data_IF_166915082013
#
_entry.id   IF_166915082013
#
_cell.length_a   1.000
_cell.length_b   1.000
_cell.length_c   1.000
_cell.angle_alpha   90.00
_cell.angle_beta   90.00
_cell.angle_gamma   90.00
#
_symmetry.space_group_name_H-M   'P 1'
#
loop_
_entity.id
_entity.type
_entity.pdbx_description
1 polymer ?
#
# COMPACT_ATOMS: atom_id res chain seq x y z
N UNK A 1 41.98 -11.66 59.37
CA UNK A 1 41.84 -12.85 58.82
C UNK A 1 40.67 -12.50 57.66
N UNK A 2 40.95 -13.27 56.46
CA UNK A 2 40.27 -12.82 55.25
C UNK A 2 39.51 -12.06 54.01
N UNK A 3 40.43 -11.59 53.20
CA UNK A 3 39.89 -11.61 52.08
C UNK A 3 38.75 -11.93 51.05
N UNK A 4 38.22 -10.84 50.85
CA UNK A 4 37.84 -11.10 48.84
C UNK A 4 38.29 -10.31 48.12
N UNK A 5 38.24 -10.22 47.24
CA UNK A 5 38.54 -9.27 45.96
C UNK A 5 37.34 -9.22 45.09
N UNK A 6 36.96 -8.37 44.79
CA UNK A 6 36.19 -8.00 43.25
C UNK A 6 36.65 -7.87 42.10
N UNK A 7 36.90 -8.71 41.29
CA UNK A 7 37.68 -8.43 40.05
C UNK A 7 36.60 -7.60 38.76
N UNK A 8 37.43 -6.85 38.33
CA UNK A 8 37.25 -6.07 37.19
C UNK A 8 37.06 -6.81 35.95
N UNK A 9 35.46 -7.17 35.46
CA UNK A 9 35.09 -7.48 34.02
C UNK A 9 35.17 -7.07 33.07
N UNK A 10 35.39 -6.94 31.97
CA UNK A 10 35.45 -6.09 30.68
C UNK A 10 34.42 -6.29 29.83
N UNK A 11 33.84 -4.63 29.44
CA UNK A 11 33.30 -3.88 29.09
C UNK A 11 32.48 -5.17 27.25
N UNK A 12 31.85 -5.51 27.25
CA UNK A 12 31.47 -6.15 26.34
C UNK A 12 30.52 -5.37 25.23
N UNK A 13 30.32 -4.83 24.13
CA UNK A 13 29.80 -4.08 23.09
C UNK A 13 28.17 -4.60 22.60
N UNK A 14 27.85 -3.78 22.38
CA UNK A 14 25.83 -3.89 21.94
C UNK A 14 25.56 -4.61 20.88
N UNK A 15 24.77 -5.61 21.57
CA UNK A 15 24.07 -6.13 20.43
C UNK A 15 22.78 -5.38 19.94
N UNK A 16 22.98 -5.65 18.44
CA UNK A 16 22.09 -4.99 17.74
C UNK A 16 20.57 -5.52 17.85
N UNK A 17 19.77 -5.64 18.19
CA UNK A 17 18.65 -6.28 18.01
C UNK A 17 18.31 -6.31 16.44
N UNK A 18 17.12 -7.51 16.46
CA UNK A 18 16.75 -7.55 15.16
C UNK A 18 15.24 -7.37 16.08
N UNK A 19 15.08 -6.52 14.80
CA UNK A 19 13.65 -6.28 15.36
C UNK A 19 12.17 -7.88 14.31
N UNK A 20 12.01 -8.50 15.21
CA UNK A 20 11.06 -9.60 14.32
C UNK A 20 10.00 -9.67 14.88
N UNK A 21 9.40 -8.34 15.72
CA UNK A 21 7.72 -8.13 15.75
C UNK A 21 6.95 -7.65 15.08
N UNK A 22 7.41 -7.15 13.79
CA UNK A 22 6.68 -6.19 13.05
C UNK A 22 5.50 -7.11 12.27
N UNK A 23 5.51 -8.35 12.64
CA UNK A 23 4.14 -8.58 11.30
C UNK A 23 3.06 -8.70 12.42
N UNK A 24 2.82 -8.90 13.48
CA UNK A 24 1.71 -8.89 14.40
C UNK A 24 1.43 -7.71 15.23
N UNK A 25 2.48 -6.93 15.22
CA UNK A 25 2.30 -5.60 16.14
C UNK A 25 1.42 -4.19 15.31
N UNK A 26 1.16 -4.50 13.67
CA UNK A 26 0.22 -3.51 12.79
C UNK A 26 -1.43 -3.84 13.61
N UNK A 27 -1.48 -4.27 14.54
CA UNK A 27 -3.41 -4.55 14.69
C UNK A 27 -3.07 -3.49 16.33
N UNK A 28 -2.45 -3.17 16.91
CA UNK A 28 -2.72 -2.09 18.36
C UNK A 28 -2.72 -0.79 18.10
N UNK A 29 -3.31 -0.06 17.10
CA UNK A 29 -4.04 1.25 17.01
C UNK A 29 -4.88 1.69 18.63
N UNK A 30 -5.00 2.76 18.83
CA UNK A 30 -5.29 2.68 20.50
C UNK A 30 -6.66 3.09 20.53
N UNK A 31 -7.63 2.19 20.13
CA UNK A 31 -9.06 1.78 20.57
C UNK A 31 -9.59 0.48 21.25
N UNK A 32 -8.46 -0.16 21.85
CA UNK A 32 -9.06 -1.50 22.08
C UNK A 32 -10.05 -1.37 23.52
N UNK A 33 -10.30 -0.13 23.94
CA UNK A 33 -11.05 0.24 25.06
C UNK A 33 -12.42 0.12 25.14
N UNK A 34 -12.97 0.35 24.13
CA UNK A 34 -14.10 0.21 23.81
C UNK A 34 -15.00 -0.83 23.38
N UNK A 35 -14.54 -2.11 22.97
CA UNK A 35 -14.70 -3.26 22.52
C UNK A 35 -15.53 -4.15 23.30
N UNK A 36 -15.31 -4.28 24.58
CA UNK A 36 -16.70 -4.96 25.96
C UNK A 36 -18.19 -5.31 25.44
N UNK A 37 -18.77 -4.13 24.74
CA UNK A 37 -20.20 -4.19 24.74
C UNK A 37 -20.49 -4.67 23.35
N UNK A 38 -20.03 -5.48 22.71
CA UNK A 38 -20.44 -5.25 21.36
C UNK A 38 -20.47 -7.11 20.78
N UNK A 39 -20.27 -7.84 22.18
CA UNK A 39 -20.79 -9.28 21.75
C UNK A 39 -22.20 -9.69 21.80
N UNK A 40 -22.63 -8.75 22.58
CA UNK A 40 -24.54 -8.86 22.15
C UNK A 40 -25.66 -8.50 20.72
N UNK A 41 -25.22 -8.66 19.62
CA UNK A 41 -25.95 -8.41 18.59
C UNK A 41 -25.90 -9.99 17.53
N UNK A 42 -25.41 -10.94 18.65
CA UNK A 42 -25.95 -12.24 17.81
C UNK A 42 -26.76 -13.16 18.60
N UNK A 43 -28.27 -12.72 19.22
CA UNK A 43 -28.67 -14.30 19.19
C UNK A 43 -29.98 -13.44 19.64
N UNK A 44 -31.19 -13.46 18.84
CA UNK A 44 -32.58 -13.48 19.08
C UNK A 44 -33.18 -12.14 18.80
N UNK A 45 -33.62 -11.89 18.01
CA UNK A 45 -34.32 -10.69 17.46
C UNK A 45 -35.65 -11.18 16.10
N UNK A 46 -36.10 -11.77 16.12
CA UNK A 46 -37.19 -12.52 14.66
C UNK A 46 -38.16 -11.31 15.25
N UNK A 47 -37.75 -10.80 16.66
CA UNK A 47 -39.56 -9.69 16.48
C UNK A 47 -39.12 -8.07 17.39
N UNK A 48 -38.54 -7.75 16.16
CA UNK A 48 -38.97 -6.04 16.30
C UNK A 48 -38.55 -5.27 15.05
N UNK A 49 -39.42 -4.23 14.53
CA UNK A 49 -39.28 -4.60 12.99
C UNK A 49 -38.37 -3.64 12.69
N UNK A 50 -38.09 -3.73 11.22
CA UNK A 50 -36.66 -3.47 10.03
C UNK A 50 -36.38 -2.12 10.38
N UNK A 51 -35.37 -1.94 11.12
CA UNK A 51 -34.68 -0.92 11.34
C UNK A 51 -33.66 -1.01 10.11
N UNK A 52 -34.58 -0.02 8.96
CA UNK A 52 -33.58 -0.17 7.81
C UNK A 52 -32.08 0.01 7.85
N UNK A 53 -31.16 -0.38 7.77
CA UNK A 53 -29.88 -0.05 7.46
C UNK A 53 -29.74 0.95 6.30
N UNK A 54 -29.13 1.67 6.63
CA UNK A 54 -28.41 2.86 5.82
C UNK A 54 -27.67 2.25 5.19
N UNK A 55 -27.39 2.28 3.92
CA UNK A 55 -26.29 1.82 3.43
C UNK A 55 -25.98 3.52 2.48
N UNK A 56 -24.92 3.61 2.15
CA UNK A 56 -24.31 4.68 1.78
C UNK A 56 -23.98 4.45 -0.07
N UNK A 57 -23.65 5.11 -0.94
CA UNK A 57 -23.21 4.78 -2.38
C UNK A 57 -22.37 4.28 -2.57
N UNK A 58 -21.91 3.64 -1.58
CA UNK A 58 -20.44 2.92 -1.62
C UNK A 58 -20.76 1.42 -1.21
N UNK A 59 -21.67 0.95 -0.33
CA UNK A 59 -22.12 -0.25 0.33
C UNK A 59 -21.54 -0.44 2.01
N UNK A 60 -21.22 0.96 2.47
CA UNK A 60 -21.17 1.32 3.31
C UNK A 60 -22.26 1.50 4.73
N UNK A 61 -22.71 0.20 5.75
CA UNK A 61 -23.94 1.03 7.19
C UNK A 61 -23.18 2.25 7.47
N UNK A 62 -24.20 2.89 7.04
CA UNK A 62 -23.94 4.38 7.75
C UNK A 62 -24.99 4.28 9.29
N UNK A 63 -24.35 5.08 10.41
CA UNK A 63 -25.11 4.60 11.95
C UNK A 63 -25.88 5.82 11.89
N UNK A 64 -26.90 6.25 12.78
CA UNK A 64 -27.96 7.19 12.68
C UNK A 64 -26.95 8.49 13.29
N UNK A 65 -25.53 8.61 13.40
CA UNK A 65 -25.62 9.95 13.81
C UNK A 65 -24.30 9.78 12.42
N UNK A 66 -24.26 10.30 11.73
CA UNK A 66 -22.83 10.56 10.76
C UNK A 66 -23.34 11.63 9.28
N UNK A 67 -23.17 12.44 9.80
CA UNK A 67 -23.59 13.69 8.92
C UNK A 67 -22.60 13.43 7.66
N UNK A 68 -22.48 12.69 7.00
CA UNK A 68 -22.06 13.07 5.12
C UNK A 68 -21.90 14.07 4.95
N UNK A 69 -21.36 15.06 4.53
CA UNK A 69 -21.07 16.38 4.54
C UNK A 69 -21.00 15.82 2.83
N UNK A 70 -22.22 16.47 2.67
CA UNK A 70 -23.47 16.57 0.85
C UNK A 70 -21.94 16.25 0.16
N UNK A 71 -21.42 15.14 -0.26
CA UNK A 71 -20.72 15.11 -1.33
C UNK A 71 -20.87 15.65 -2.78
N UNK A 72 -20.55 16.25 -2.98
CA UNK A 72 -20.85 17.07 -4.07
C UNK A 72 -21.11 16.25 -5.35
N UNK A 73 -22.54 15.80 -5.59
CA UNK A 73 -22.90 15.04 -6.74
C UNK A 73 -22.28 15.55 -8.22
N UNK A 74 -21.03 14.66 -8.64
CA UNK A 74 -21.20 15.10 -9.94
C UNK A 74 -22.42 14.70 -10.56
N UNK A 75 -22.91 16.02 -11.56
CA UNK A 75 -24.27 16.02 -12.29
C UNK A 75 -24.30 14.34 -13.16
N UNK A 76 -25.46 13.90 -13.35
CA UNK A 76 -25.73 12.59 -13.86
C UNK A 76 -25.01 12.45 -15.48
N UNK A 77 -25.38 13.67 -16.38
CA UNK A 77 -25.36 14.20 -17.57
C UNK A 77 -23.58 14.04 -18.23
N UNK A 78 -22.85 14.87 -16.59
CA UNK A 78 -21.06 14.54 -16.82
C UNK A 78 -20.57 13.21 -16.33
N UNK A 79 -21.46 12.56 -15.40
CA UNK A 79 -20.81 11.13 -15.46
C UNK A 79 -20.94 10.12 -16.40
N UNK A 80 -21.93 10.62 -17.19
CA UNK A 80 -22.19 9.76 -18.60
C UNK A 80 -21.68 10.31 -19.82
N UNK A 81 -21.10 11.38 -19.91
CA UNK A 81 -19.94 11.79 -20.81
C UNK A 81 -18.77 11.20 -20.18
N UNK A 82 -18.19 11.19 -18.95
CA UNK A 82 -17.10 10.35 -18.59
C UNK A 82 -17.03 9.18 -18.86
N UNK A 83 -18.02 8.25 -18.42
CA UNK A 83 -18.36 7.54 -18.98
C UNK A 83 -17.89 6.55 -20.83
N UNK A 84 -18.52 7.27 -21.22
CA UNK A 84 -18.66 7.39 -23.02
C UNK A 84 -16.97 7.67 -23.16
N UNK A 85 -16.88 8.43 -22.86
CA UNK A 85 -15.05 8.97 -23.03
C UNK A 85 -14.23 7.82 -22.84
N UNK A 86 -15.05 6.91 -21.50
CA UNK A 86 -14.05 5.91 -21.09
C UNK A 86 -14.13 4.49 -21.55
N UNK A 87 -15.06 4.58 -22.22
CA UNK A 87 -15.43 3.26 -22.64
C UNK A 87 -14.91 3.10 -24.19
N UNK A 88 -14.86 4.33 -24.99
CA UNK A 88 -14.00 4.77 -25.91
C UNK A 88 -12.23 4.25 -26.01
N UNK A 89 -11.47 4.81 -24.83
CA UNK A 89 -10.23 4.23 -24.72
C UNK A 89 -10.26 2.88 -23.91
N UNK A 90 -11.07 2.27 -22.97
CA UNK A 90 -10.94 0.72 -23.01
C UNK A 90 -11.26 -0.21 -24.09
N UNK A 91 -12.43 0.25 -25.20
CA UNK A 91 -12.47 -0.72 -26.61
C UNK A 91 -11.14 -0.07 -27.57
N UNK A 92 -10.34 0.35 -27.09
CA UNK A 92 -9.58 0.93 -28.17
C UNK A 92 -7.70 0.98 -27.25
N UNK A 93 -7.65 0.25 -26.33
CA UNK A 93 -6.55 0.46 -25.20
C UNK A 93 -5.60 0.85 -25.68
N UNK A 94 -4.78 -0.29 -26.49
CA UNK A 94 -3.26 -0.37 -27.36
C UNK A 94 -3.15 1.11 -27.87
N UNK A 95 -3.91 1.51 -28.50
CA UNK A 95 -3.95 2.96 -29.24
C UNK A 95 -3.65 3.89 -28.44
N UNK A 96 -4.60 4.08 -26.78
CA UNK A 96 -4.47 4.96 -25.53
C UNK A 96 -3.55 5.02 -25.51
N UNK A 97 -3.23 3.82 -25.04
CA UNK A 97 -1.55 3.53 -23.95
C UNK A 97 -0.43 4.01 -25.00
N UNK A 98 -0.31 3.35 -26.44
CA UNK A 98 0.59 4.13 -26.93
C UNK A 98 0.42 5.38 -27.14
N UNK A 99 -0.51 6.14 -27.57
CA UNK A 99 -0.04 7.68 -28.26
C UNK A 99 -0.85 8.17 -27.18
N UNK A 100 -1.40 8.22 -26.26
CA UNK A 100 -2.42 9.00 -25.35
C UNK A 100 -2.45 8.94 -24.25
N UNK A 101 -1.47 8.18 -23.43
CA UNK A 101 -1.05 8.13 -21.98
C UNK A 101 -1.33 8.97 -21.53
N UNK A 102 -0.48 10.48 -21.42
CA UNK A 102 -1.09 11.67 -20.90
C UNK A 102 -2.45 11.77 -20.52
N UNK A 103 -3.03 11.44 -21.65
CA UNK A 103 -4.41 11.64 -21.76
C UNK A 103 -4.98 10.68 -20.62
N UNK A 104 -4.54 10.00 -20.61
CA UNK A 104 -5.35 8.59 -19.69
C UNK A 104 -5.00 8.75 -18.32
N UNK A 105 -3.65 9.53 -17.94
CA UNK A 105 -3.20 9.98 -16.99
C UNK A 105 -4.57 11.39 -16.06
N UNK A 106 -4.35 11.94 -17.04
CA UNK A 106 -5.39 13.36 -16.68
C UNK A 106 -6.98 12.75 -16.27
N UNK A 107 -7.43 11.86 -16.81
CA UNK A 107 -8.75 11.31 -17.22
C UNK A 107 -8.55 10.44 -15.66
N UNK A 108 -7.61 9.68 -15.28
CA UNK A 108 -7.60 9.14 -13.53
C UNK A 108 -7.40 10.34 -12.74
N UNK A 109 -6.72 11.07 -12.59
CA UNK A 109 -6.71 11.85 -12.01
C UNK A 109 -8.31 12.80 -11.62
N UNK A 110 -9.27 12.83 -12.72
CA UNK A 110 -9.72 13.56 -12.59
C UNK A 110 -11.31 12.39 -12.44
N UNK A 111 -10.81 11.06 -12.33
CA UNK A 111 -11.62 10.04 -11.63
C UNK A 111 -12.70 8.94 -12.73
N UNK A 112 -12.04 7.60 -12.31
CA UNK A 112 -12.63 7.04 -12.92
C UNK A 112 -13.96 6.76 -12.55
N UNK A 113 -15.48 6.00 -13.83
CA UNK A 113 -16.82 6.63 -13.22
C UNK A 113 -16.56 5.26 -12.44
N UNK A 114 -17.62 5.47 -11.48
CA UNK A 114 -18.13 3.94 -10.55
C UNK A 114 -17.77 2.06 -11.52
N UNK A 115 -18.94 2.58 -12.11
CA UNK A 115 -19.65 1.63 -13.40
C UNK A 115 -18.15 0.78 -14.22
N UNK A 116 -17.26 1.71 -14.27
CA UNK A 116 -16.12 1.27 -15.12
C UNK A 116 -14.69 1.02 -14.50
N UNK A 117 -15.13 1.19 -13.19
CA UNK A 117 -13.71 1.21 -12.54
C UNK A 117 -13.10 -0.39 -12.48
N UNK A 118 -13.71 -1.40 -12.22
CA UNK A 118 -13.34 -2.54 -11.99
C UNK A 118 -12.69 -2.84 -13.65
N UNK A 119 -13.36 -2.86 -14.77
CA UNK A 119 -12.19 -3.24 -15.64
C UNK A 119 -11.59 -1.98 -16.41
N UNK A 120 -11.76 -0.85 -15.90
CA UNK A 120 -10.39 -0.21 -15.96
C UNK A 120 -9.25 -0.26 -15.32
N UNK A 121 -9.71 -0.57 -14.00
CA UNK A 121 -8.23 -1.27 -12.91
C UNK A 121 -7.18 -2.17 -13.40
N UNK A 122 -8.13 -3.52 -13.91
CA UNK A 122 -7.67 -4.78 -15.05
C UNK A 122 -6.81 -4.11 -15.62
N UNK A 123 -7.08 -3.05 -16.88
CA UNK A 123 -6.43 -2.79 -17.85
C UNK A 123 -5.51 -1.87 -17.46
N UNK A 124 -5.12 -0.49 -16.34
CA UNK A 124 -3.93 -0.55 -15.86
C UNK A 124 -2.98 -0.72 -15.10
N UNK A 125 -3.50 -1.89 -14.19
CA UNK A 125 -2.75 -2.88 -13.56
C UNK A 125 -1.97 -3.45 -14.17
N UNK A 126 -2.62 -4.13 -15.71
CA UNK A 126 -2.13 -4.84 -16.25
C UNK A 126 -2.77 -6.95 -16.01
N UNK A 127 -3.73 -6.52 -14.66
CA UNK A 127 -4.19 -7.62 -14.39
C UNK A 127 -5.14 -8.11 -15.33
N UNK A 128 -5.62 -7.76 -16.43
CA UNK A 128 -6.52 -8.71 -17.73
C UNK A 128 -5.33 -8.98 -18.68
N UNK A 129 -4.04 -8.75 -18.51
CA UNK A 129 -3.32 -9.57 -19.89
C UNK A 129 -2.42 -10.69 -18.79
N UNK A 130 -2.25 -10.48 -17.11
CA UNK A 130 -2.26 -11.76 -16.83
C UNK A 130 -3.27 -13.17 -16.70
N UNK A 131 -4.30 -12.01 -16.70
CA UNK A 131 -5.67 -13.12 -16.75
C UNK A 131 -5.80 -14.05 -17.98
N UNK A 132 -5.54 -13.03 -18.70
CA UNK A 132 -5.63 -13.61 -20.41
C UNK A 132 -4.57 -14.94 -20.52
N UNK A 133 -2.96 -14.64 -20.07
CA UNK A 133 -1.99 -15.61 -20.12
C UNK A 133 -1.92 -16.79 -18.91
N UNK A 134 -3.19 -16.73 -18.32
CA UNK A 134 -3.21 -17.82 -17.23
C UNK A 134 -4.93 -17.88 -16.82
N UNK A 135 -5.43 -18.67 -18.33
CA UNK A 135 -6.61 -19.07 -18.19
C UNK A 135 -6.81 -20.45 -17.33
N UNK A 136 -7.98 -20.45 -15.76
CA UNK A 136 -8.51 -21.18 -15.30
C UNK A 136 -7.20 -21.84 -14.17
N UNK A 137 -6.47 -20.80 -14.21
CA UNK A 137 -5.41 -20.61 -12.76
C UNK A 137 -5.97 -20.54 -11.72
N UNK A 138 -6.45 -19.42 -11.88
CA UNK A 138 -7.20 -19.05 -10.60
C UNK A 138 -8.11 -20.08 -9.49
N UNK A 139 -9.20 -20.87 -10.36
CA UNK A 139 -9.78 -21.82 -10.58
C UNK A 139 -8.92 -23.63 -10.00
N UNK A 140 -7.90 -23.30 -10.47
CA UNK A 140 -6.81 -24.65 -10.01
C UNK A 140 -6.21 -23.79 -8.76
N UNK A 141 -6.33 -22.97 -8.54
CA UNK A 141 -5.77 -22.94 -7.09
C UNK A 141 -6.57 -22.46 -5.95
N UNK A 142 -7.67 -21.90 -6.30
CA UNK A 142 -8.67 -22.47 -5.46
C UNK A 142 -9.33 -23.28 -4.87
N UNK A 143 -9.54 -24.73 -6.13
CA UNK A 143 -9.61 -26.15 -5.73
C UNK A 143 -8.66 -26.89 -5.01
N UNK A 144 -7.24 -26.16 -5.06
CA UNK A 144 -5.94 -27.09 -4.67
C UNK A 144 -5.91 -26.22 -3.22
N UNK A 145 -5.29 -27.66 -2.52
CA UNK A 145 -4.95 -27.62 -0.40
C UNK A 145 -3.94 -26.05 -0.18
N UNK A 146 -4.75 -25.28 0.82
CA UNK A 146 -3.69 -24.23 1.32
C UNK A 146 -2.64 -24.40 1.95
N UNK A 147 -2.02 -23.82 2.73
CA UNK A 147 -1.08 -24.53 3.74
C UNK A 147 -1.99 -24.09 4.81
N UNK A 148 -2.31 -24.92 5.97
CA UNK A 148 -2.92 -24.51 6.99
C UNK A 148 -2.33 -23.37 8.04
N UNK A 149 -1.08 -23.04 7.91
CA UNK A 149 -0.11 -21.40 8.53
C UNK A 149 -1.19 -20.61 7.93
N UNK A 150 -1.33 -20.26 6.71
CA UNK A 150 -2.01 -19.35 5.91
C UNK A 150 -3.08 -19.05 6.05
N UNK A 151 -4.09 -20.25 5.98
CA UNK A 151 -5.47 -20.65 6.36
C UNK A 151 -6.30 -19.84 7.50
N UNK A 152 -5.49 -19.92 8.50
CA UNK A 152 -5.94 -19.71 9.34
C UNK A 152 -5.67 -18.77 9.90
N UNK A 153 -4.13 -17.77 9.11
CA UNK A 153 -4.12 -16.23 9.66
C UNK A 153 -5.21 -15.80 8.54
N UNK A 154 -5.49 -16.41 7.72
CA UNK A 154 -6.55 -15.70 6.60
C UNK A 154 -8.06 -15.28 7.12
N UNK A 155 -8.40 -16.63 7.74
CA UNK A 155 -9.60 -16.71 8.21
C UNK A 155 -9.81 -15.78 9.31
N UNK A 156 -9.00 -16.30 10.76
CA UNK A 156 -8.91 -14.66 11.80
C UNK A 156 -9.18 -13.13 10.84
N UNK A 157 -8.43 -12.68 9.84
CA UNK A 157 -8.45 -11.58 9.23
C UNK A 157 -9.51 -11.27 8.62
N UNK A 158 -10.46 -12.06 7.95
CA UNK A 158 -11.82 -11.55 7.00
C UNK A 158 -12.72 -10.66 8.20
N UNK A 159 -12.85 -11.09 9.09
CA UNK A 159 -14.07 -10.47 9.72
C UNK A 159 -13.95 -8.69 10.37
N UNK A 160 -12.00 -8.78 10.18
CA UNK A 160 -11.83 -7.11 10.56
C UNK A 160 -11.75 -6.36 9.15
N UNK A 161 -12.19 -7.20 7.91
CA UNK A 161 -12.13 -5.77 6.45
C UNK A 161 -13.29 -5.63 6.37
N UNK A 162 -12.87 -4.50 6.54
CA UNK A 162 -14.44 -3.21 6.21
C UNK A 162 -15.77 -3.82 6.72
N UNK A 163 -15.94 -4.43 8.05
CA UNK A 163 -16.56 -4.74 8.67
C UNK A 163 -18.23 -4.17 8.53
N UNK A 164 -18.03 -2.78 8.15
CA UNK A 164 -19.64 -2.26 7.69
C UNK A 164 -19.80 -2.29 6.47
N UNK A 165 -19.13 -2.70 5.63
CA UNK A 165 -19.41 -2.73 4.21
C UNK A 165 -20.43 -4.10 3.99
N UNK A 166 -21.94 -3.89 3.04
CA UNK A 166 -22.56 -4.90 3.03
C UNK A 166 -22.33 -6.14 2.52
N UNK A 167 -21.26 -6.19 1.73
CA UNK A 167 -20.10 -7.20 0.96
C UNK A 167 -19.89 -8.26 2.05
N UNK A 168 -19.28 -7.43 3.35
CA UNK A 168 -18.35 -8.08 4.42
C UNK A 168 -18.89 -8.09 5.58
N UNK A 169 -19.80 -7.06 5.87
CA UNK A 169 -20.46 -7.60 7.25
C UNK A 169 -20.53 -8.95 7.59
N UNK A 170 -21.69 -9.66 7.04
CA UNK A 170 -22.01 -10.73 7.14
C UNK A 170 -20.95 -12.33 7.31
N UNK A 171 -20.71 -12.71 8.93
CA UNK A 171 -19.81 -13.66 9.33
C UNK A 171 -19.63 -14.84 8.17
N UNK A 172 -18.93 -15.27 7.34
CA UNK A 172 -18.84 -16.20 6.56
C UNK A 172 -19.84 -15.92 5.12
N UNK A 173 -19.94 -14.70 5.15
CA UNK A 173 -20.92 -14.73 3.99
C UNK A 173 -20.05 -14.49 2.46
N UNK A 174 -20.72 -14.34 1.46
CA UNK A 174 -20.24 -14.53 -0.13
C UNK A 174 -19.05 -13.48 -0.04
N UNK A 175 -18.71 -11.94 0.25
CA UNK A 175 -17.87 -11.13 -0.04
C UNK A 175 -17.30 -11.92 0.95
N UNK A 176 -16.81 -12.53 2.65
CA UNK A 176 -15.66 -13.16 3.16
C UNK A 176 -15.22 -14.40 2.41
N UNK A 177 -16.55 -15.21 2.00
CA UNK A 177 -15.47 -16.45 1.21
C UNK A 177 -14.83 -16.28 0.10
N UNK A 178 -14.83 -14.95 -0.73
CA UNK A 178 -14.03 -14.79 -2.31
C UNK A 178 -13.23 -14.11 -1.38
N UNK A 179 -13.12 -13.20 -0.42
CA UNK A 179 -12.15 -12.31 0.23
C UNK A 179 -10.68 -13.90 0.35
N UNK A 180 -11.21 -14.61 1.33
CA UNK A 180 -10.60 -15.89 1.62
C UNK A 180 -9.94 -16.80 0.29
N UNK A 181 -11.10 -16.87 -0.83
CA UNK A 181 -10.30 -17.49 -2.13
C UNK A 181 -9.19 -16.72 -2.70
N UNK A 182 -9.36 -15.66 -2.79
CA UNK A 182 -8.21 -14.87 -3.65
C UNK A 182 -7.16 -14.74 -2.43
N UNK A 183 -7.32 -14.43 -1.22
CA UNK A 183 -5.97 -14.58 -0.51
C UNK A 183 -5.49 -16.34 -0.40
N UNK A 184 -6.21 -17.19 -0.24
CA UNK A 184 -5.82 -18.72 -0.06
C UNK A 184 -4.98 -18.63 -1.54
N UNK A 185 -5.49 -17.87 -2.66
CA UNK A 185 -5.15 -18.33 -4.21
C UNK A 185 -3.86 -17.91 -4.23
N UNK A 186 -3.60 -16.36 -4.21
CA UNK A 186 -2.36 -15.50 -3.68
C UNK A 186 -1.31 -16.59 -3.12
N UNK A 187 -1.39 -17.32 -2.15
CA UNK A 187 -0.39 -17.84 -1.09
C UNK A 187 0.22 -19.06 -1.50
N UNK A 188 -0.37 -19.67 -2.62
CA UNK A 188 -0.44 -20.96 -3.60
C UNK A 188 0.37 -20.25 -4.70
N UNK A 189 0.08 -18.90 -5.37
CA UNK A 189 0.79 -18.61 -6.29
C UNK A 189 2.20 -18.07 -6.06
N UNK A 190 2.34 -17.85 -4.92
CA UNK A 190 3.57 -16.93 -4.37
C UNK A 190 4.25 -17.60 -2.83
N UNK A 191 4.15 -19.05 -2.42
CA UNK A 191 4.46 -19.17 -1.95
C UNK A 191 5.92 -18.89 -1.00
N UNK A 192 6.71 -18.23 -1.46
CA UNK A 192 7.70 -17.48 -1.30
C UNK A 192 7.33 -16.32 -0.10
N UNK A 193 6.32 -15.61 -0.75
CA UNK A 193 5.84 -14.26 0.13
C UNK A 193 5.03 -14.70 1.11
N UNK A 194 4.28 -15.88 1.10
CA UNK A 194 2.60 -16.39 1.77
C UNK A 194 1.76 -15.26 1.85
N UNK A 195 0.90 -15.05 3.05
CA UNK A 195 0.02 -14.03 3.11
C UNK A 195 0.81 -13.17 4.54
N UNK A 196 0.42 -11.76 4.33
CA UNK A 196 0.58 -10.93 5.02
C UNK A 196 -0.60 -9.79 4.95
N UNK A 197 -0.92 -9.78 6.51
CA UNK A 197 -2.66 -8.92 6.80
C UNK A 197 -2.30 -7.83 5.96
N UNK A 198 -1.83 -7.04 5.25
CA UNK A 198 -1.94 -5.96 4.80
C UNK A 198 -2.37 -6.40 3.47
N UNK A 199 -2.47 -7.27 2.77
CA UNK A 199 -2.98 -7.75 1.28
C UNK A 199 -4.58 -7.37 1.53
N UNK A 200 -5.30 -8.25 2.74
CA UNK A 200 -6.40 -8.13 2.90
C UNK A 200 -7.37 -6.96 2.33
N UNK A 201 -7.02 -5.69 3.10
CA UNK A 201 -7.87 -4.67 2.70
C UNK A 201 -7.37 -4.48 1.23
N UNK A 202 -6.38 -4.70 0.83
CA UNK A 202 -6.13 -4.47 -0.65
C UNK A 202 -6.89 -4.86 -1.47
N UNK A 203 -7.29 -6.87 -1.17
CA UNK A 203 -7.85 -7.63 -2.10
C UNK A 203 -9.84 -7.39 -1.94
N UNK A 204 -10.31 -6.70 -0.55
CA UNK A 204 -11.33 -6.55 -0.42
C UNK A 204 -11.69 -5.30 -1.39
N UNK A 205 -11.01 -3.71 -1.21
CA UNK A 205 -11.09 -2.93 -2.03
C UNK A 205 -11.44 -3.41 -4.01
N UNK A 206 -10.52 -4.42 -4.06
CA UNK A 206 -10.69 -5.17 -5.24
C UNK A 206 -12.00 -5.97 -5.84
N UNK A 207 -12.09 -6.49 -4.47
CA UNK A 207 -13.79 -7.36 -4.77
C UNK A 207 -14.77 -7.05 -4.82
N UNK A 208 -14.88 -5.14 -4.11
CA UNK A 208 -15.75 -4.45 -4.26
C UNK A 208 -16.09 -3.73 -5.42
N UNK A 209 -15.12 -4.02 -6.19
CA UNK A 209 -15.43 -3.55 -8.20
C UNK A 209 -15.23 -4.38 -8.84
N UNK A 210 -14.58 -5.80 -8.61
CA UNK A 210 -14.91 -6.47 -9.38
C UNK A 210 -14.93 -8.16 -8.94
N UNK A 211 -15.10 -9.50 -9.85
CA UNK A 211 -15.12 -10.91 -9.61
C UNK A 211 -14.07 -11.16 -8.66
N UNK A 212 -13.81 -12.05 -7.89
CA UNK A 212 -12.92 -13.22 -7.66
C UNK A 212 -11.27 -13.50 -8.20
N UNK A 213 -11.87 -13.93 -9.94
CA UNK A 213 -10.67 -14.14 -10.63
C UNK A 213 -9.67 -12.99 -11.11
N UNK A 214 -11.01 -11.82 -11.09
CA UNK A 214 -10.19 -10.69 -11.82
C UNK A 214 -9.47 -9.85 -10.52
N UNK A 215 -9.96 -9.73 -8.87
CA UNK A 215 -8.79 -9.25 -8.29
C UNK A 215 -8.28 -9.88 -7.60
N UNK A 216 -8.02 -11.30 -7.72
CA UNK A 216 -6.79 -12.09 -7.66
C UNK A 216 -5.73 -11.96 -8.41
N UNK A 217 -6.10 -11.26 -9.47
CA UNK A 217 -4.74 -11.14 -10.79
C UNK A 217 -4.48 -9.42 -10.68
N UNK A 218 -5.41 -8.61 -10.37
CA UNK A 218 -4.95 -6.91 -9.59
C UNK A 218 -4.28 -7.48 -8.41
N UNK A 219 -4.79 -8.11 -7.41
CA UNK A 219 -3.78 -8.24 -6.26
C UNK A 219 -2.20 -8.59 -6.85
N UNK A 220 -2.26 -9.80 -7.29
CA UNK A 220 -1.18 -10.16 -7.81
C UNK A 220 0.04 -9.04 -8.95
N UNK A 221 -0.55 -8.33 -9.58
CA UNK A 221 -0.22 -7.22 -10.23
C UNK A 221 0.45 -6.17 -9.14
N UNK A 222 0.13 -5.75 -8.16
CA UNK A 222 0.07 -5.15 -7.21
C UNK A 222 1.22 -5.43 -5.98
N UNK A 223 1.28 -6.66 -5.87
CA UNK A 223 2.36 -7.14 -5.05
C UNK A 223 3.51 -7.39 -6.42
N UNK A 224 3.93 -7.66 -7.34
CA UNK A 224 4.68 -8.09 -8.25
C UNK A 224 5.45 -6.28 -8.51
N UNK A 225 4.18 -5.70 -9.45
CA UNK A 225 4.60 -4.90 -10.50
C UNK A 225 4.78 -3.21 -9.28
N UNK A 226 4.13 -3.32 -8.71
CA UNK A 226 3.64 -1.94 -7.69
C UNK A 226 4.46 -2.00 -6.32
N UNK A 227 4.21 -2.60 -5.59
CA UNK A 227 4.86 -2.55 -4.79
C UNK A 227 5.87 -3.85 -3.93
N UNK A 228 6.77 -4.01 -5.15
CA UNK A 228 7.40 -5.79 -4.92
C UNK A 228 8.55 -5.62 -3.37
N UNK A 229 8.33 -6.72 -2.63
CA UNK A 229 8.81 -6.66 -1.89
C UNK A 229 8.52 -6.51 -0.20
N UNK A 230 7.30 -5.63 -0.46
CA UNK A 230 6.42 -4.88 0.81
C UNK A 230 6.00 -6.03 1.45
N UNK A 231 5.77 -7.27 1.05
CA UNK A 231 4.95 -7.86 1.83
C UNK A 231 5.32 -9.35 2.32
N UNK A 232 7.19 -9.11 2.31
CA UNK A 232 8.05 -9.76 2.59
C UNK A 232 8.05 -10.05 4.27
N UNK A 233 9.03 -11.18 4.83
CA UNK A 233 8.98 -11.31 6.34
C UNK A 233 9.88 -10.09 6.60
N UNK A 234 10.46 -9.79 6.19
CA UNK A 234 11.70 -8.50 6.76
C UNK A 234 11.10 -7.08 6.57
N UNK A 235 10.13 -6.77 5.63
CA UNK A 235 9.80 -5.68 5.49
C UNK A 235 10.69 -4.66 4.80
N UNK A 236 11.92 -5.20 4.08
CA UNK A 236 12.92 -4.23 3.66
C UNK A 236 12.04 -3.20 2.86
N UNK A 237 11.37 -3.33 1.56
CA UNK A 237 11.16 -2.39 0.95
C UNK A 237 10.98 -1.66 1.97
N UNK A 238 9.30 -1.66 2.88
CA UNK A 238 8.68 -0.58 3.03
C UNK A 238 9.76 0.24 4.24
N UNK A 239 11.21 -0.35 5.08
CA UNK A 239 12.04 0.28 5.98
C UNK A 239 12.89 1.36 4.55
N UNK A 240 12.96 0.78 3.82
CA UNK A 240 13.88 1.42 2.24
C UNK A 240 13.03 2.88 2.14
N UNK A 241 11.71 2.51 1.81
CA UNK A 241 10.79 3.18 1.57
C UNK A 241 10.27 4.49 2.16
N UNK A 242 10.55 4.23 3.85
CA UNK A 242 10.65 5.31 4.88
C UNK A 242 11.63 6.00 4.72
N UNK A 243 12.76 5.44 4.44
CA UNK A 243 13.95 6.51 4.14
C UNK A 243 14.10 7.45 3.33
N UNK A 244 13.23 6.85 2.13
CA UNK A 244 12.72 7.74 1.05
C UNK A 244 11.88 8.88 1.22
N UNK A 245 10.60 8.49 1.87
CA UNK A 245 9.43 9.09 2.40
C UNK A 245 10.15 10.15 3.27
N UNK A 246 11.20 10.02 4.12
CA UNK A 246 11.59 10.80 5.32
C UNK A 246 12.43 11.98 4.43
N UNK A 247 13.49 11.49 3.58
CA UNK A 247 13.91 12.06 2.39
C UNK A 247 13.25 13.36 1.67
N UNK A 248 12.28 12.92 1.46
CA UNK A 248 11.23 13.84 0.32
C UNK A 248 10.72 14.94 1.13
N UNK A 249 10.38 14.45 2.67
CA UNK A 249 9.35 15.40 3.40
C UNK A 249 10.81 16.66 3.66
N UNK A 250 11.78 16.56 3.55
CA UNK A 250 12.73 17.53 3.67
C UNK A 250 12.57 18.39 2.47
N UNK A 251 12.03 17.76 1.43
CA UNK A 251 12.02 18.90 0.25
C UNK A 251 10.62 19.24 0.30
N UNK A 252 9.82 19.18 0.48
CA UNK A 252 8.39 19.13 0.84
C UNK A 252 7.55 19.95 1.75
N UNK A 253 8.33 19.70 3.10
CA UNK A 253 7.92 20.46 4.60
C UNK A 253 9.46 20.53 5.34
N UNK A 254 10.24 21.12 5.24
CA UNK A 254 11.25 21.22 6.22
C UNK A 254 10.69 21.67 7.39
N UNK A 255 9.83 21.88 7.88
CA UNK A 255 9.23 22.19 9.13
C UNK A 255 8.61 21.02 9.73
N UNK A 256 8.14 20.16 9.27
CA UNK A 256 7.36 18.80 9.49
C UNK A 256 8.72 17.80 9.01
N UNK A 257 10.23 17.63 8.64
CA UNK A 257 11.10 17.18 8.82
C UNK A 257 12.09 17.36 9.96
N UNK A 258 12.17 18.66 9.80
CA UNK A 258 12.51 18.98 11.35
C UNK A 258 12.80 18.81 13.15
N UNK A 259 10.88 18.76 13.06
CA UNK A 259 9.86 17.77 14.03
C UNK A 259 10.30 16.55 14.28
N UNK A 260 9.98 16.17 13.06
CA UNK A 260 10.08 14.49 13.37
C UNK A 260 11.29 14.17 13.55
N UNK A 261 12.74 14.12 13.40
CA UNK A 261 13.97 14.44 12.86
C UNK A 261 14.34 14.68 14.76
N UNK A 262 14.07 15.83 15.23
CA UNK A 262 14.33 16.71 16.65
C UNK A 262 13.43 15.12 17.49
N UNK A 263 12.58 14.94 17.31
CA UNK A 263 11.29 14.07 18.08
C UNK A 263 12.39 12.31 17.89
N UNK A 264 13.19 12.04 17.06
CA UNK A 264 13.73 11.00 16.70
C UNK A 264 12.35 9.70 16.51
N UNK A 265 11.33 10.41 15.57
CA UNK A 265 10.11 9.33 15.16
C UNK A 265 10.37 8.29 13.92
N UNK A 266 10.51 7.45 14.03
CA UNK A 266 10.63 6.29 13.07
C UNK A 266 9.65 6.87 12.42
N UNK A 267 10.14 7.00 10.72
CA UNK A 267 9.09 6.52 9.82
C UNK A 267 7.60 4.96 9.58
N UNK A 268 8.72 4.33 9.85
CA UNK A 268 7.76 2.80 9.87
C UNK A 268 6.45 3.37 11.25
N UNK A 269 6.57 4.00 12.29
CA UNK A 269 6.03 4.53 12.93
C UNK A 269 4.49 4.38 12.55
N UNK A 270 4.24 5.40 11.58
CA UNK A 270 3.18 6.24 11.16
C UNK A 270 2.67 5.38 9.75
N UNK A 271 3.77 5.23 8.86
CA UNK A 271 3.71 4.82 7.70
C UNK A 271 3.15 3.38 6.83
N UNK A 272 3.74 2.66 7.20
CA UNK A 272 3.67 1.51 7.33
C UNK A 272 1.75 1.07 6.96
N UNK A 273 1.34 1.11 7.94
CA UNK A 273 -0.14 0.67 7.38
C UNK A 273 -0.50 1.58 6.17
N UNK A 274 -0.29 3.09 5.71
CA UNK A 274 -0.34 3.82 4.76
C UNK A 274 -0.09 3.00 3.48
N UNK A 275 1.15 2.67 3.75
CA UNK A 275 2.17 2.16 2.26
C UNK A 275 1.63 0.67 1.84
N UNK A 276 1.29 -0.26 2.98
CA UNK A 276 1.56 -1.80 2.79
C UNK A 276 -0.26 -1.75 1.82
N UNK A 277 -1.45 -0.96 2.78
CA UNK A 277 -2.34 -1.11 2.57
C UNK A 277 -3.25 -0.04 1.63
N UNK A 278 -2.03 0.25 0.73
CA UNK A 278 -2.28 1.40 -0.25
C UNK A 278 -3.42 3.01 0.15
N UNK A 279 -3.43 3.23 1.80
CA UNK A 279 -4.20 4.01 2.47
C UNK A 279 -5.62 3.93 2.42
N UNK A 280 -5.83 2.07 2.04
CA UNK A 280 -7.26 1.92 2.30
C UNK A 280 -8.10 1.83 3.65
N UNK A 281 -7.16 1.77 4.89
CA UNK A 281 -7.36 1.57 5.96
C UNK A 281 -7.35 3.11 6.90
N UNK A 282 -6.50 4.21 5.89
CA UNK A 282 -6.91 5.02 6.46
C UNK A 282 -7.60 6.11 5.97
N UNK A 283 -7.69 6.46 4.96
CA UNK A 283 -8.26 7.19 4.00
C UNK A 283 -10.32 7.45 3.90
N UNK A 284 -10.92 8.40 3.82
CA UNK A 284 -12.16 8.00 3.45
C UNK A 284 -12.31 7.43 2.22
N UNK A 285 -13.61 6.91 1.57
CA UNK A 285 -13.82 5.64 0.74
C UNK A 285 -13.39 6.48 -0.59
N UNK A 286 -14.50 7.71 -0.40
CA UNK A 286 -14.42 8.47 -1.66
C UNK A 286 -12.52 8.33 -2.06
N UNK A 287 -11.62 9.20 -1.24
CA UNK A 287 -10.56 9.02 -1.38
C UNK A 287 -9.88 8.19 -2.11
N UNK A 288 -9.62 7.23 -1.27
CA UNK A 288 -8.96 6.01 -1.26
C UNK A 288 -9.43 5.60 -3.04
N UNK A 289 -10.62 5.68 -3.46
CA UNK A 289 -10.99 5.36 -5.06
C UNK A 289 -10.16 6.46 -5.84
N UNK A 290 -10.22 7.77 -5.68
CA UNK A 290 -9.32 8.76 -6.25
C UNK A 290 -7.77 8.24 -6.34
N UNK A 291 -7.08 7.93 -5.27
CA UNK A 291 -5.85 7.42 -5.06
C UNK A 291 -5.60 5.93 -6.16
N UNK A 292 -6.23 5.14 -5.65
CA UNK A 292 -6.38 3.98 -6.50
C UNK A 292 -6.43 4.25 -8.09
N UNK A 293 -7.42 4.98 -8.45
CA UNK A 293 -7.51 5.40 -10.09
C UNK A 293 -6.44 5.88 -10.57
N UNK A 294 -5.22 6.82 -9.51
CA UNK A 294 -4.20 7.83 -9.85
C UNK A 294 -2.65 6.53 -9.50
N UNK A 295 -2.59 5.74 -8.85
CA UNK A 295 -2.02 4.47 -8.39
C UNK A 295 -1.71 3.65 -9.92
N UNK A 296 -3.08 3.14 -9.73
CA UNK A 296 -2.91 2.11 -11.04
C UNK A 296 -1.85 2.66 -12.43
N UNK A 297 -2.58 3.66 -12.56
CA UNK A 297 -2.02 4.99 -13.75
C UNK A 297 -0.41 4.97 -14.11
N UNK A 298 -0.24 5.78 -12.28
CA UNK A 298 1.29 6.21 -12.24
C UNK A 298 2.04 5.58 -11.48
N UNK A 299 1.69 4.76 -10.81
CA UNK A 299 2.59 4.01 -10.18
C UNK A 299 2.66 4.18 -8.32
N UNK A 300 3.96 3.64 -7.67
CA UNK A 300 3.80 3.49 -6.43
C UNK A 300 3.80 4.86 -5.78
N UNK A 301 4.92 6.12 -6.77
CA UNK A 301 4.40 7.87 -6.89
C UNK A 301 3.51 7.75 -6.23
N UNK A 302 2.58 7.92 -6.65
CA UNK A 302 1.13 8.26 -5.61
C UNK A 302 1.51 8.17 -4.26
N UNK A 303 1.54 6.64 -4.27
CA UNK A 303 1.47 6.68 -2.62
C UNK A 303 2.50 7.64 -1.43
N UNK A 304 3.40 7.39 -2.17
CA UNK A 304 4.62 8.85 -1.64
C UNK A 304 4.03 10.05 -2.05
N UNK A 305 3.44 10.32 -2.67
CA UNK A 305 2.77 11.92 -2.56
C UNK A 305 1.75 11.93 -1.99
N UNK A 306 1.13 11.58 -1.75
CA UNK A 306 -0.10 11.15 -0.68
C UNK A 306 0.37 11.62 0.78
N UNK A 307 1.58 10.29 0.95
CA UNK A 307 1.94 10.37 2.69
C UNK A 307 2.43 11.73 3.10
N UNK A 308 3.57 12.25 1.81
CA UNK A 308 4.16 13.89 1.83
C UNK A 308 3.01 14.68 1.83
N UNK A 309 1.67 14.59 1.45
CA UNK A 309 0.42 16.02 1.95
C UNK A 309 0.28 15.92 3.02
N UNK A 310 -0.32 14.36 3.84
CA UNK A 310 -0.97 13.88 5.07
C UNK A 310 0.53 14.65 5.97
N UNK A 311 1.79 14.35 5.61
CA UNK A 311 2.81 14.65 6.81
C UNK A 311 3.12 16.56 6.89
N UNK A 312 2.77 16.74 5.93
CA UNK A 312 2.92 18.55 5.11
C UNK A 312 1.55 18.94 6.00
N UNK A 313 0.46 18.64 5.83
CA UNK A 313 -0.63 19.21 6.33
C UNK A 313 -0.79 18.73 7.62
N UNK A 314 -0.19 17.40 8.33
CA UNK A 314 -0.73 17.58 9.71
C UNK A 314 0.51 18.09 10.26
N UNK A 315 1.81 18.43 10.13
CA UNK A 315 2.68 18.85 10.73
C UNK A 315 4.05 20.32 10.67
N UNK A 316 3.48 20.98 9.00
CA UNK A 316 4.13 21.37 7.92
C UNK A 316 3.89 23.01 8.37
N UNK A 317 3.44 23.43 9.82
CA UNK A 317 3.55 24.70 10.03
C UNK A 317 3.76 24.85 11.49
N UNK A 318 4.52 25.91 11.94
CA UNK A 318 5.04 25.96 13.46
C UNK A 318 3.65 26.12 14.70
N UNK A 319 2.95 26.32 14.28
CA UNK A 319 1.62 26.08 15.14
C UNK A 319 1.10 24.98 15.17
N UNK A 320 1.33 23.97 14.22
CA UNK A 320 0.75 22.65 14.47
C UNK A 320 2.00 21.59 15.13
N UNK A 321 3.19 22.29 14.94
CA UNK A 321 4.33 21.78 15.79
C UNK A 321 3.96 21.63 17.23
N UNK A 322 4.04 23.32 17.43
CA UNK A 322 3.71 24.02 19.06
C UNK A 322 3.10 22.78 19.97
N UNK A 323 1.52 22.58 18.95
CA UNK A 323 1.17 21.69 19.34
C UNK A 323 1.34 19.68 19.62
N UNK A 324 2.29 19.36 19.44
CA UNK A 324 3.19 18.42 19.01
C UNK A 324 4.24 18.51 19.81
N UNK A 325 4.64 18.97 21.50
CA UNK A 325 5.88 19.12 21.92
C UNK A 325 7.00 17.84 21.98
N UNK A 326 6.16 16.66 21.68
CA UNK A 326 6.96 15.06 22.33
C UNK A 326 6.59 14.25 21.00
N UNK A 327 7.25 13.22 21.24
CA UNK A 327 7.00 11.87 20.80
C UNK A 327 5.42 11.70 20.53
N UNK A 328 4.95 11.60 22.09
CA UNK A 328 3.35 10.61 21.78
C UNK A 328 2.76 11.49 20.91
N UNK A 329 2.21 13.42 21.20
CA UNK A 329 1.64 13.95 20.63
C UNK A 329 1.67 14.25 18.39
N UNK A 330 2.92 14.21 18.63
CA UNK A 330 3.25 13.88 17.44
C UNK A 330 2.71 12.15 17.08
N UNK A 331 3.43 11.67 17.33
CA UNK A 331 2.89 10.28 17.04
C UNK A 331 0.64 10.12 16.69
N UNK A 332 0.48 10.75 17.47
CA UNK A 332 -0.97 10.81 18.01
C UNK A 332 -1.62 11.49 17.03
N UNK A 333 -0.98 12.83 16.96
CA UNK A 333 -1.55 13.21 15.38
C UNK A 333 -1.41 12.70 14.01
N UNK A 334 -0.68 12.17 13.92
CA UNK A 334 -0.08 11.22 12.40
C UNK A 334 -1.53 9.84 12.71
N UNK A 335 -1.79 9.05 13.77
CA UNK A 335 -2.76 8.47 13.16
C UNK A 335 -4.10 8.79 13.73
N UNK A 336 -4.35 9.88 14.17
CA UNK A 336 -5.53 11.07 13.89
C UNK A 336 -5.23 12.12 12.90
N UNK A 337 -5.45 11.76 11.67
CA UNK A 337 -5.57 12.73 10.62
C UNK A 337 -6.60 13.80 10.24
N UNK A 338 -6.32 14.67 10.57
CA UNK A 338 -7.65 16.03 10.11
C UNK A 338 -8.77 15.45 9.14
N UNK A 339 -9.51 15.20 9.16
CA UNK A 339 -10.78 14.74 7.89
C UNK A 339 -10.23 15.41 7.02
N UNK A 340 -10.41 16.70 7.43
CA UNK A 340 -10.15 18.11 6.09
C UNK A 340 -9.40 17.81 5.36
N UNK A 341 -8.31 17.36 5.91
CA UNK A 341 -7.02 17.26 4.33
C UNK A 341 -7.00 15.65 4.15
N UNK A 342 -8.26 14.93 4.65
CA UNK A 342 -8.25 13.57 4.32
C UNK A 342 -9.26 13.80 2.87
N UNK A 343 -10.39 13.95 3.03
CA UNK A 343 -11.53 14.61 1.81
C UNK A 343 -11.18 14.70 0.51
N UNK A 344 -11.81 14.21 -0.19
CA UNK A 344 -11.34 13.79 -1.64
C UNK A 344 -11.35 14.71 -2.50
N UNK A 345 -11.96 16.21 -2.45
CA UNK A 345 -11.38 17.39 -3.46
C UNK A 345 -10.11 18.12 -3.54
N UNK A 346 -9.88 18.07 -1.78
CA UNK A 346 -8.84 18.95 -0.98
C UNK A 346 -7.31 17.90 -1.72
N UNK A 347 -7.71 16.19 -1.03
CA UNK A 347 -6.11 15.29 -1.16
C UNK A 347 -5.84 15.46 -2.61
N UNK A 348 -6.93 15.59 -3.60
CA UNK A 348 -6.40 14.86 -4.77
C UNK A 348 -5.86 16.04 -5.42
N UNK A 349 -6.22 17.56 -5.29
CA UNK A 349 -6.02 18.85 -5.52
C UNK A 349 -4.15 18.92 -5.49
N UNK A 350 -4.21 18.45 -3.85
CA UNK A 350 -2.75 18.51 -3.18
C UNK A 350 -1.60 17.69 -3.87
N UNK A 351 -2.34 16.20 -3.87
CA UNK A 351 -1.62 15.38 -4.66
C UNK A 351 -1.21 15.08 -6.26
N UNK A 352 -2.08 16.21 -6.51
CA UNK A 352 -1.60 16.62 -8.34
C UNK A 352 -0.69 17.46 -8.34
N UNK A 353 -0.54 18.57 -7.63
CA UNK A 353 0.11 19.51 -7.38
C UNK A 353 1.23 19.02 -6.68
N UNK A 354 1.45 18.55 -6.08
CA UNK A 354 3.19 18.50 -5.42
C UNK A 354 4.05 18.08 -6.46
N UNK A 355 4.92 18.38 -6.32
CA UNK A 355 6.02 18.85 -7.76
C UNK A 355 7.26 17.57 -7.13
N UNK A 356 6.35 16.17 -6.81
CA UNK A 356 7.35 15.10 -6.88
C UNK A 356 7.24 14.26 -7.66
N UNK A 357 8.81 13.81 -8.31
CA UNK A 357 8.15 13.59 -9.71
C UNK A 357 9.10 11.67 -9.25
N UNK A 358 8.73 11.17 -10.41
CA UNK A 358 9.20 9.82 -10.41
C UNK A 358 10.73 9.34 -10.43
N UNK A 359 11.72 10.49 -11.48
CA UNK A 359 12.86 10.68 -11.07
C UNK A 359 13.70 10.73 -9.68
N UNK A 360 12.94 11.83 -8.85
CA UNK A 360 13.02 11.70 -7.12
C UNK A 360 13.55 10.68 -6.71
N UNK A 361 12.32 10.18 -7.09
CA UNK A 361 11.85 9.08 -5.73
C UNK A 361 12.71 7.90 -6.18
N UNK A 362 13.47 7.38 -7.52
CA UNK A 362 14.22 6.62 -7.88
C UNK A 362 15.61 6.77 -7.43
N UNK A 363 15.88 8.34 -7.63
CA UNK A 363 17.03 9.17 -7.34
C UNK A 363 17.70 8.36 -5.68
N UNK A 364 16.03 8.81 -5.04
CA UNK A 364 16.78 8.65 -3.49
C UNK A 364 16.36 7.28 -3.37
N UNK A 365 15.70 6.45 -3.64
CA UNK A 365 15.96 4.89 -3.58
C UNK A 365 17.08 4.39 -3.66
N UNK A 366 18.28 5.02 -5.27
CA UNK A 366 19.58 4.93 -5.21
C UNK A 366 20.28 5.25 -4.02
N UNK A 367 20.25 6.54 -3.40
CA UNK A 367 21.58 6.93 -2.56
C UNK A 367 20.42 6.37 -1.18
N UNK A 368 19.86 5.41 -0.54
CA UNK A 368 19.12 4.97 0.76
C UNK A 368 19.41 3.62 0.56
N UNK A 369 19.55 3.05 -0.29
CA UNK A 369 20.05 1.65 -1.30
C UNK A 369 21.93 1.42 -0.78
N UNK A 370 22.50 2.21 -1.44
CA UNK A 370 23.54 2.56 -0.77
C UNK A 370 24.22 2.86 0.35
N UNK A 371 23.35 3.73 1.44
CA UNK A 371 23.31 3.63 2.52
C UNK A 371 23.00 2.62 3.65
N UNK A 372 22.65 1.83 2.79
CA UNK A 372 21.71 0.34 3.61
C UNK A 372 22.59 -0.42 3.60
N UNK A 373 23.40 -0.24 2.28
CA UNK A 373 24.57 -2.00 1.68
C UNK A 373 25.71 -1.63 2.67
N UNK A 374 26.13 -0.15 2.80
CA UNK A 374 27.52 0.34 3.93
C UNK A 374 27.34 0.14 5.08
N UNK A 375 25.83 0.48 5.73
CA UNK A 375 25.73 0.26 6.95
C UNK A 375 25.72 -1.15 7.24
N UNK A 376 25.18 -2.25 6.25
CA UNK A 376 24.84 -3.69 6.42
C UNK A 376 26.47 -4.53 5.90
N UNK A 377 27.40 -3.46 6.06
CA UNK A 377 28.33 -4.57 5.53
C UNK A 377 28.53 -5.45 4.17
N UNK A 378 27.47 -4.81 3.11
CA UNK A 378 27.32 -5.84 1.86
C UNK A 378 28.27 -5.15 0.58
N UNK A 379 28.90 -4.54 0.96
CA UNK A 379 30.00 -4.03 -0.19
C UNK A 379 31.59 -4.40 -0.30
N UNK A 380 31.89 -5.24 -1.34
CA UNK A 380 33.04 -5.84 -1.25
C UNK A 380 34.12 -4.35 -1.48
N UNK A 381 35.02 -4.27 -0.78
CA UNK A 381 35.68 -3.33 -0.95
C UNK A 381 36.59 -2.91 -2.45
N UNK A 382 36.50 -2.43 -2.76
CA UNK A 382 36.86 -2.47 -4.33
C UNK A 382 38.56 -2.77 -4.36
N UNK A 383 38.90 -2.79 -5.40
CA UNK A 383 40.34 -3.55 -5.33
C UNK A 383 41.57 -2.59 -5.14
N UNK A 384 41.98 -2.58 -4.22
CA UNK A 384 43.34 -1.17 -3.75
C UNK A 384 44.21 -1.81 -4.66
N UNK A 385 45.06 -0.97 -5.27
CA UNK A 385 46.32 -0.57 -6.08
C UNK A 385 46.93 -2.25 -6.25
N UNK A 386 47.62 -2.57 -7.32
CA UNK A 386 48.16 -3.57 -7.34
C UNK A 386 49.84 -3.48 -7.49
N UNK A 387 50.13 -4.17 -6.22
CA UNK A 387 51.65 -4.86 -6.12
C UNK A 387 51.35 -5.97 -7.01
N UNK A 388 53.16 -5.73 -7.93
CA UNK A 388 53.11 -6.66 -8.59
C UNK A 388 53.56 -8.44 -8.31
N UNK A 389 52.36 -9.17 -9.24
CA UNK A 389 52.77 -10.62 -8.56
C UNK A 389 51.95 -11.15 -8.81
N UNK A 390 51.57 -12.38 -10.55
CA UNK A 390 50.82 -13.52 -10.43
C UNK A 390 49.50 -13.78 -10.93
N UNK A 391 49.12 -14.31 -11.60
CA UNK A 391 47.70 -14.27 -12.61
C UNK A 391 47.00 -15.29 -12.33
N UNK A 392 45.29 -15.16 -11.90
CA UNK A 392 44.49 -16.12 -11.23
C UNK A 392 43.09 -15.57 -11.98
N UNK A 393 42.39 -17.16 -12.11
CA UNK A 393 41.85 -17.04 -13.24
C UNK A 393 39.89 -15.64 -13.21
N UNK A 394 39.98 -15.34 -14.60
CA UNK A 394 38.78 -14.66 -14.36
C UNK A 394 37.26 -14.48 -14.03
N UNK A 395 36.40 -14.16 -13.35
CA UNK A 395 35.49 -14.43 -12.61
C UNK A 395 34.26 -13.97 -13.65
N UNK A 396 33.40 -15.28 -14.14
CA UNK A 396 32.44 -15.04 -15.16
C UNK A 396 31.05 -14.29 -14.39
N UNK A 397 30.71 -13.16 -15.60
CA UNK A 397 29.64 -12.45 -15.12
C UNK A 397 28.18 -12.90 -14.50
N UNK A 398 27.87 -13.03 -13.78
CA UNK A 398 26.49 -12.87 -12.95
C UNK A 398 26.08 -11.59 -12.85
N UNK A 399 25.59 -11.63 -13.74
CA UNK A 399 24.31 -10.39 -13.40
C UNK A 399 23.42 -10.38 -13.10
N UNK A 400 23.35 -9.45 -12.28
CA UNK A 400 22.36 -9.15 -11.23
C UNK A 400 20.88 -8.68 -11.72
N UNK A 401 19.39 -9.16 -11.69
CA UNK A 401 18.32 -8.79 -11.80
C UNK A 401 17.97 -7.22 -11.46
N UNK A 402 18.20 -6.46 -12.83
CA UNK A 402 17.73 -4.44 -12.29
C UNK A 402 16.51 -4.76 -12.42
N UNK A 403 16.02 -4.14 -12.14
CA UNK A 403 14.66 -3.31 -12.40
C UNK A 403 14.64 -2.76 -14.36
N UNK A 404 14.33 -3.73 -14.59
CA UNK A 404 14.19 -3.14 -16.44
C UNK A 404 12.70 -3.23 -16.35
N UNK A 405 12.22 -2.29 -16.37
CA UNK A 405 10.41 -2.53 -16.84
C UNK A 405 10.71 -3.08 -18.62
N UNK A 406 9.86 -4.21 -18.72
CA UNK A 406 9.67 -4.83 -20.16
C UNK A 406 9.02 -3.42 -20.97
N UNK A 407 9.69 -3.28 -22.05
CA UNK A 407 9.31 -2.70 -23.57
C UNK A 407 7.96 -2.35 -23.50
N UNK A 408 6.83 -2.02 -23.67
CA UNK A 408 5.95 -1.50 -23.57
C UNK A 408 5.41 -2.24 -25.24
N UNK A 409 4.49 -3.03 -25.43
CA UNK A 409 3.81 -3.75 -26.67
C UNK A 409 4.19 -2.64 -27.90
N UNK A 410 4.98 -2.89 -28.88
CA UNK A 410 5.25 -1.81 -29.75
C UNK A 410 6.13 -1.34 -30.88
N UNK A 411 7.36 -1.54 -30.32
CA UNK A 411 8.86 -1.20 -30.81
C UNK A 411 9.13 -2.41 -31.85
N UNK A 412 9.22 -2.20 -33.29
CA UNK A 412 10.01 -3.07 -33.57
C UNK A 412 11.14 -2.86 -34.09
N UNK A 413 11.73 -4.60 -33.63
CA UNK A 413 13.12 -4.73 -33.27
C UNK A 413 14.22 -4.49 -34.43
N UNK A 414 14.94 -3.84 -34.49
CA UNK A 414 15.89 -3.65 -35.41
C UNK A 414 17.00 -4.12 -34.79
N UNK A 415 17.37 -5.38 -36.23
CA UNK A 415 18.67 -6.08 -35.71
C UNK A 415 20.01 -5.12 -36.16
N UNK A 416 21.10 -5.12 -35.02
CA UNK A 416 22.13 -4.93 -34.55
C UNK A 416 23.10 -6.30 -35.31
N UNK A 417 24.32 -5.38 -35.73
CA UNK A 417 24.83 -6.42 -37.10
C UNK A 417 26.40 -5.91 -35.86
#
# INVERSE_FOLDING_TARGET
MAKSSGENGPRAPAAGGSLSGTRESLAQGPDAAATDELSSLGSDSEANGFAERRIDKFGFIVGSQGAEGALEEVPLEVLRQRESKWLDMLNNWDKWMAKKHKKIRLRCQKGIPPSLRGRAWQYLSGGKVKLQQNPGKFDELDMSPGDPKWLDVIERDLHRQFPFHEMFVSRGGHGQQDLFRVLKAYTLYRPEEGYCQAQAPIAAVLLMHMPAEQAFWCLVQICEKYLPGYYSEKLEAIQLDGEILFSLLQKVSPVAHKHLSRQKIDPLLYMTEWFMCAFARTLPWSSVLRVWDMFFCEGVKIIFRVGLVLLKHALGSPEKVKACQGQYETIERLRSLSPKIMQEAFLVQEVVELPVTERQIEREHLIQLRRWQETRGCVPKGPGTPGPGTPGPSPSRLSSPGLSLPPLPGEPDVPRE
#
